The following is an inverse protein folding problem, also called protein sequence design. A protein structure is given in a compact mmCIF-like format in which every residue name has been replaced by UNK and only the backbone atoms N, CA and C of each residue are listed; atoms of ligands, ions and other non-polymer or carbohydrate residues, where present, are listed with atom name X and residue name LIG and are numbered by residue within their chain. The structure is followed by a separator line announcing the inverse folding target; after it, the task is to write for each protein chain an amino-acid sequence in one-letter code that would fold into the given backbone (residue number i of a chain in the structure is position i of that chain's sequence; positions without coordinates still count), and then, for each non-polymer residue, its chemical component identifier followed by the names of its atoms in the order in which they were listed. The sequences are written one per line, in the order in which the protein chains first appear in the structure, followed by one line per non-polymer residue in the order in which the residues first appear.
data_IF_086315817737
#
_entry.id   IF_086315817737
#
_cell.length_a   1.000
_cell.length_b   1.000
_cell.length_c   1.000
_cell.angle_alpha   90.00
_cell.angle_beta   90.00
_cell.angle_gamma   90.00
#
_symmetry.space_group_name_H-M   'P 1'
#
loop_
_entity.id
_entity.type
_entity.pdbx_description
1 polymer ?
#
# COMPACT_ATOMS: atom_id res chain seq x y z
N UNK A 1 7.46 16.33 3.65
CA UNK A 1 7.60 15.35 4.59
C UNK A 1 8.80 14.80 4.40
N UNK A 2 9.25 15.36 6.12
CA UNK A 2 10.46 14.46 6.17
C UNK A 2 10.67 12.76 5.78
N UNK A 3 11.47 12.92 4.89
CA UNK A 3 12.05 11.55 4.75
C UNK A 3 12.71 10.74 5.81
N UNK A 4 12.57 10.37 7.28
CA UNK A 4 13.45 10.43 8.20
C UNK A 4 14.70 9.07 7.86
N UNK A 5 15.50 9.76 6.66
CA UNK A 5 16.84 8.77 6.14
C UNK A 5 17.85 8.59 7.25
N UNK A 6 18.03 7.32 7.72
CA UNK A 6 19.00 6.73 8.44
C UNK A 6 20.37 7.22 7.92
N UNK A 7 21.08 8.49 8.97
CA UNK A 7 21.98 9.09 8.48
C UNK A 7 23.50 8.31 9.49
N UNK A 8 24.00 7.77 8.50
CA UNK A 8 24.91 6.58 9.22
C UNK A 8 26.31 6.89 9.44
N UNK A 9 26.35 8.26 8.94
CA UNK A 9 27.68 9.18 9.58
C UNK A 9 27.42 9.83 10.64
N UNK A 10 26.31 10.26 10.89
CA UNK A 10 26.23 11.26 12.29
C UNK A 10 26.12 9.93 13.22
N UNK A 11 24.97 8.47 13.18
CA UNK A 11 25.59 7.59 13.60
C UNK A 11 26.89 6.98 14.02
N UNK A 12 27.77 7.09 13.48
CA UNK A 12 28.72 6.39 13.61
C UNK A 12 29.46 7.29 14.22
N UNK A 13 29.48 8.33 14.20
CA UNK A 13 30.47 9.74 14.47
C UNK A 13 29.92 9.38 16.57
N UNK A 14 28.53 9.19 16.80
CA UNK A 14 28.09 9.03 18.42
C UNK A 14 28.69 8.04 18.27
N UNK A 15 28.78 6.53 17.68
CA UNK A 15 29.78 5.69 18.38
C UNK A 15 30.89 6.06 18.84
N UNK A 16 31.79 6.70 18.14
CA UNK A 16 33.26 7.12 18.29
C UNK A 16 32.75 7.42 19.78
N UNK A 17 32.52 8.92 19.91
CA UNK A 17 32.24 9.61 20.86
C UNK A 17 31.96 8.82 22.03
N UNK A 18 30.83 7.57 22.02
CA UNK A 18 30.64 6.95 23.48
C UNK A 18 31.83 5.68 23.89
N UNK A 19 32.74 5.81 23.03
CA UNK A 19 33.57 4.62 23.12
C UNK A 19 34.26 3.44 22.24
N UNK A 20 32.79 3.58 20.74
CA UNK A 20 33.25 2.43 20.45
C UNK A 20 34.78 2.93 19.17
N UNK A 21 34.87 1.56 18.80
CA UNK A 21 36.65 1.43 18.13
C UNK A 21 35.88 1.62 16.57
N UNK A 22 36.56 2.41 15.81
CA UNK A 22 36.27 2.77 14.21
C UNK A 22 35.38 1.34 13.87
N UNK A 23 35.85 0.20 14.04
CA UNK A 23 35.59 -1.34 13.61
C UNK A 23 34.33 -1.34 14.02
N UNK A 24 33.91 -1.32 15.11
CA UNK A 24 32.89 -1.38 15.99
C UNK A 24 31.61 -0.71 15.54
N UNK A 25 31.92 0.74 15.57
CA UNK A 25 30.79 1.86 15.40
C UNK A 25 31.02 1.50 13.23
N UNK A 26 31.27 1.06 12.79
CA UNK A 26 31.60 1.16 11.11
C UNK A 26 30.56 -0.69 10.91
N UNK A 27 30.84 -1.44 11.80
CA UNK A 27 29.99 -3.33 11.90
C UNK A 27 28.68 -2.70 12.25
N UNK A 28 28.47 -1.48 13.40
CA UNK A 28 27.11 -1.72 13.62
C UNK A 28 26.50 -0.79 12.68
N UNK A 29 27.10 0.35 12.40
CA UNK A 29 26.17 1.42 11.62
C UNK A 29 25.92 0.93 10.12
N UNK A 30 26.85 -0.26 9.64
CA UNK A 30 26.39 -0.70 8.01
C UNK A 30 25.23 -1.90 8.90
N UNK A 31 25.45 -2.88 9.72
CA UNK A 31 23.92 -3.85 10.09
C UNK A 31 22.99 -3.30 10.11
N UNK A 32 22.97 -1.45 11.03
CA UNK A 32 21.68 -0.91 11.21
C UNK A 32 21.17 -0.20 9.90
N UNK A 33 22.08 0.15 8.61
CA UNK A 33 21.74 0.74 7.57
C UNK A 33 21.09 -0.38 6.89
N UNK A 34 21.54 -1.57 6.80
CA UNK A 34 20.77 -2.81 6.28
C UNK A 34 19.58 -3.23 6.55
N UNK A 35 19.41 -3.52 7.87
CA UNK A 35 17.93 -3.58 9.17
C UNK A 35 16.89 -2.78 8.87
N UNK A 36 17.11 -1.36 8.18
CA UNK A 36 16.13 -0.07 8.24
C UNK A 36 16.00 -0.02 6.73
N UNK A 37 17.39 -0.37 5.53
CA UNK A 37 16.76 -0.62 4.38
C UNK A 37 15.77 -1.93 3.60
N UNK A 38 16.39 -2.79 4.14
CA UNK A 38 15.43 -4.31 4.46
C UNK A 38 14.26 -4.41 4.69
N UNK A 39 14.02 -3.60 5.59
CA UNK A 39 12.34 -3.94 6.58
C UNK A 39 11.45 -2.59 6.35
N UNK A 40 11.66 -1.34 5.92
CA UNK A 40 11.13 -1.20 5.59
C UNK A 40 10.21 -0.76 4.29
N UNK A 41 8.75 -0.95 4.46
CA UNK A 41 7.68 -0.68 3.76
C UNK A 41 7.99 0.99 3.34
N UNK A 42 8.09 1.38 2.16
CA UNK A 42 8.44 2.69 2.15
C UNK A 42 6.91 3.34 2.07
N UNK A 43 6.86 4.85 1.99
CA UNK A 43 5.61 5.66 1.81
C UNK A 43 4.99 5.18 0.33
N UNK A 44 5.63 5.19 -0.91
CA UNK A 44 5.74 4.57 -1.67
C UNK A 44 5.16 3.80 -2.27
N UNK A 45 5.26 2.51 -1.33
CA UNK A 45 4.66 1.21 -1.58
C UNK A 45 3.33 1.55 -0.92
N UNK A 46 2.96 1.64 0.33
CA UNK A 46 1.98 2.36 0.67
C UNK A 46 0.94 3.15 0.09
N UNK A 47 1.65 4.16 -0.86
CA UNK A 47 0.82 4.65 -1.75
C UNK A 47 0.73 3.90 -3.07
N UNK A 48 0.98 2.88 -3.51
CA UNK A 48 1.13 2.09 -4.75
C UNK A 48 -0.68 1.39 -4.14
N UNK A 49 -0.34 0.69 -3.05
CA UNK A 49 -1.14 -0.43 -2.43
C UNK A 49 -1.97 0.68 -2.26
N UNK A 50 -2.44 1.57 -1.76
CA UNK A 50 -3.79 2.19 -1.50
C UNK A 50 -4.31 2.72 -3.16
N UNK A 51 -3.59 2.95 -3.86
CA UNK A 51 -3.79 3.19 -5.29
C UNK A 51 -4.67 2.13 -5.96
N UNK A 52 -3.74 0.92 -5.44
CA UNK A 52 -4.45 -0.48 -6.18
C UNK A 52 -5.56 -1.10 -5.68
N UNK A 53 -5.86 -0.79 -3.96
CA UNK A 53 -7.19 -0.83 -3.46
C UNK A 53 -8.30 0.06 -4.00
N UNK A 54 -8.39 0.93 -3.93
CA UNK A 54 -9.04 2.30 -4.67
C UNK A 54 -9.62 1.82 -5.98
N UNK A 55 -8.87 1.33 -6.86
CA UNK A 55 -9.20 1.09 -8.41
C UNK A 55 -9.70 -0.52 -7.96
N UNK A 56 -9.83 -0.80 -6.83
CA UNK A 56 -10.42 -2.68 -6.78
C UNK A 56 -11.90 -2.03 -6.69
N UNK A 57 -12.04 -1.39 -5.45
CA UNK A 57 -13.13 -1.08 -4.66
C UNK A 57 -13.85 -0.36 -5.64
N UNK A 58 -13.49 0.60 -6.67
CA UNK A 58 -14.53 1.00 -7.92
C UNK A 58 -14.77 -0.09 -9.05
N UNK A 59 -14.23 -0.73 -9.11
CA UNK A 59 -14.21 -2.05 -10.17
C UNK A 59 -15.09 -3.11 -9.75
N UNK A 60 -15.56 -3.50 -8.58
CA UNK A 60 -15.83 -3.76 -7.81
C UNK A 60 -17.84 -2.89 -7.97
N UNK A 61 -17.70 -1.60 -7.15
CA UNK A 61 -18.78 -1.04 -7.14
C UNK A 61 -19.52 -0.98 -8.37
N UNK A 62 -18.40 -1.35 -9.67
CA UNK A 62 -19.44 -1.05 -11.19
C UNK A 62 -19.99 -1.64 -11.62
N UNK A 63 -19.24 -3.17 -11.42
CA UNK A 63 -19.74 -4.73 -11.08
C UNK A 63 -21.05 -4.94 -10.80
N UNK A 64 -20.82 -4.32 -9.39
CA UNK A 64 -22.38 -4.93 -8.64
C UNK A 64 -23.37 -4.16 -9.19
N UNK A 65 -23.14 -2.49 -9.21
CA UNK A 65 -24.26 -1.89 -9.79
C UNK A 65 -24.72 -2.16 -11.47
N UNK A 66 -23.48 -2.31 -12.29
CA UNK A 66 -23.74 -3.13 -13.35
C UNK A 66 -24.95 -4.72 -13.46
N UNK A 67 -24.80 -5.47 -12.26
CA UNK A 67 -24.94 -6.59 -12.15
C UNK A 67 -26.44 -6.85 -11.73
N UNK A 68 -26.63 -5.16 -10.48
CA UNK A 68 -27.61 -5.24 -9.91
C UNK A 68 -28.55 -5.11 -10.91
N UNK A 69 -28.34 -3.82 -11.92
CA UNK A 69 -29.11 -3.04 -12.60
C UNK A 69 -29.99 -3.98 -13.82
N UNK A 70 -28.66 -4.50 -14.58
CA UNK A 70 -29.50 -5.69 -15.45
C UNK A 70 -30.30 -7.12 -14.83
N UNK A 71 -30.34 -7.06 -13.56
CA UNK A 71 -31.22 -8.43 -13.06
C UNK A 71 -32.58 -7.69 -12.50
N UNK A 72 -32.45 -6.05 -12.64
CA UNK A 72 -33.69 -5.55 -12.07
C UNK A 72 -34.24 -5.36 -13.46
N UNK A 73 -33.79 -4.72 -14.69
CA UNK A 73 -34.20 -4.50 -15.77
C UNK A 73 -34.99 -6.15 -16.36
N UNK A 74 -33.76 -6.71 -16.20
CA UNK A 74 -34.43 -8.49 -16.97
C UNK A 74 -35.35 -8.53 -16.13
N UNK A 75 -36.04 -8.29 -14.86
CA UNK A 75 -37.47 -8.98 -14.27
C UNK A 75 -38.47 -7.75 -14.82
N UNK A 76 -38.00 -6.64 -14.59
CA UNK A 76 -39.24 -5.92 -15.58
C UNK A 76 -39.55 -6.49 -16.87
N UNK A 77 -38.63 -6.74 -17.91
CA UNK A 77 -38.73 -6.55 -18.96
C UNK A 77 -39.75 -8.07 -19.27
N UNK A 78 -39.24 -8.98 -18.25
CA UNK A 78 -40.20 -10.53 -18.05
C UNK A 78 -41.54 -10.18 -17.46
N UNK A 79 -41.87 -9.05 -16.35
CA UNK A 79 -43.32 -8.66 -16.58
C UNK A 79 -44.28 -8.21 -17.22
N UNK A 80 -43.10 -7.12 -17.83
CA UNK A 80 -43.60 -6.41 -18.87
C UNK A 80 -43.97 -7.54 -20.23
N UNK A 81 -43.86 -8.06 -20.38
CA UNK A 81 -44.11 -9.49 -21.50
C UNK A 81 -45.01 -10.16 -21.12
N UNK A 82 -45.16 -10.70 -19.85
CA UNK A 82 -46.47 -11.79 -19.40
C UNK A 82 -47.57 -10.58 -18.99
N UNK A 83 -47.56 -9.36 -19.10
CA UNK A 83 -48.61 -8.37 -19.23
C UNK A 83 -49.27 -8.36 -20.20
N UNK A 84 -48.34 -8.00 -21.44
CA UNK A 84 -48.89 -8.10 -22.94
C UNK A 84 -49.45 -9.27 -23.43
N UNK A 85 -48.88 -10.84 -22.96
CA UNK A 85 -49.95 -12.08 -22.80
C UNK A 85 -51.18 -12.34 -22.49
N UNK A 86 -51.17 -11.92 -21.57
CA UNK A 86 -52.70 -11.87 -21.12
C UNK A 86 -53.93 -10.90 -21.41
#
# INVERSE_FOLDING_TARGET
MATTTFDSLAYMKKLKVAGFTEQQAEAQTETFAEIIEERLITKQDLKELEVSLKRDMKGLELRLTLRLGSMMAASIAMVAAFVKLL
#
